data_IF_152337457640
#
_entry.id   IF_152337457640
#
_cell.length_a   1.000
_cell.length_b   1.000
_cell.length_c   1.000
_cell.angle_alpha   90.00
_cell.angle_beta   90.00
_cell.angle_gamma   90.00
#
_symmetry.space_group_name_H-M   'P 1'
#
loop_
_entity.id
_entity.type
_entity.pdbx_description
1 polymer ?
#
# COMPACT_ATOMS: atom_id res chain seq x y z
N UNK A 1 20.13 -25.53 8.70
CA UNK A 1 19.30 -24.62 7.58
C UNK A 1 18.70 -23.32 8.73
N UNK A 2 19.59 -22.20 8.10
CA UNK A 2 19.32 -20.98 8.45
C UNK A 2 17.51 -20.79 8.50
N UNK A 3 16.63 -20.80 9.52
CA UNK A 3 15.19 -20.32 9.90
C UNK A 3 15.06 -19.01 9.40
N UNK A 4 15.19 -18.77 7.98
CA UNK A 4 14.66 -17.55 7.66
C UNK A 4 13.20 -16.84 8.61
N UNK A 5 13.25 -16.18 9.77
CA UNK A 5 12.48 -15.17 10.50
C UNK A 5 12.07 -14.28 9.15
N UNK A 6 10.90 -14.91 8.49
CA UNK A 6 9.54 -13.72 8.28
C UNK A 6 9.50 -12.90 8.86
N UNK A 7 10.47 -11.78 9.78
CA UNK A 7 9.99 -10.74 10.45
C UNK A 7 9.00 -9.63 10.19
N UNK A 8 7.98 -9.00 10.57
CA UNK A 8 7.20 -8.25 10.65
C UNK A 8 7.58 -6.86 11.38
N UNK A 9 7.80 -6.07 10.58
CA UNK A 9 8.88 -4.57 11.03
C UNK A 9 7.33 -3.87 10.78
N UNK A 10 6.73 -3.07 11.68
CA UNK A 10 5.84 -1.65 12.04
C UNK A 10 6.81 -0.70 12.86
N UNK A 11 6.86 0.50 11.89
CA UNK A 11 7.28 1.16 11.26
C UNK A 11 6.27 2.66 12.37
N UNK A 12 6.43 3.36 13.33
CA UNK A 12 5.42 4.19 13.86
C UNK A 12 5.69 5.30 13.65
N UNK A 13 4.67 5.94 12.59
CA UNK A 13 4.92 7.63 12.39
C UNK A 13 4.18 8.71 13.20
N UNK A 14 2.98 8.63 13.85
CA UNK A 14 2.26 9.64 14.86
C UNK A 14 1.09 8.47 15.05
N UNK A 15 0.63 9.38 16.28
CA UNK A 15 -0.65 9.05 16.85
C UNK A 15 -1.91 9.74 16.32
N UNK A 16 -2.92 9.45 15.98
CA UNK A 16 -4.32 10.29 15.32
C UNK A 16 -5.18 10.68 17.02
N UNK A 17 -6.02 11.60 16.72
CA UNK A 17 -6.59 12.40 17.45
C UNK A 17 -7.48 11.18 18.81
N UNK A 18 -7.80 9.96 18.02
CA UNK A 18 -8.38 8.96 18.38
C UNK A 18 -7.44 8.28 19.94
N UNK A 19 -6.26 8.24 19.35
CA UNK A 19 -5.26 7.44 20.43
C UNK A 19 -4.78 6.06 19.12
N UNK A 20 -5.26 5.67 17.90
CA UNK A 20 -4.28 5.00 16.91
C UNK A 20 -3.11 5.81 16.36
N UNK A 21 -2.23 4.43 16.13
CA UNK A 21 -0.98 4.60 15.89
C UNK A 21 -1.16 4.41 13.91
N UNK A 22 -0.08 5.42 13.71
CA UNK A 22 -0.29 5.61 11.88
C UNK A 22 1.20 5.15 11.58
N UNK A 23 1.41 3.67 10.84
CA UNK A 23 2.53 3.90 10.35
C UNK A 23 2.60 2.87 9.45
N UNK A 24 3.86 2.73 9.07
CA UNK A 24 4.13 1.62 8.32
C UNK A 24 4.21 0.15 8.15
N UNK A 25 3.50 -0.81 7.74
CA UNK A 25 4.04 -2.14 8.07
C UNK A 25 4.94 -2.59 7.03
N UNK A 26 6.28 -3.84 7.22
CA UNK A 26 6.85 -4.37 6.28
C UNK A 26 6.86 -6.01 6.66
N UNK A 27 6.84 -6.58 5.42
CA UNK A 27 7.15 -7.88 5.85
C UNK A 27 8.07 -7.98 4.66
N UNK A 28 9.38 -9.32 5.39
CA UNK A 28 10.17 -9.55 4.92
C UNK A 28 10.74 -8.35 3.84
N UNK A 29 11.04 -6.86 4.61
CA UNK A 29 11.35 -5.90 3.92
C UNK A 29 10.54 -5.12 3.05
N UNK A 30 9.00 -5.57 2.65
CA UNK A 30 8.47 -5.10 1.42
C UNK A 30 7.27 -4.43 2.16
N UNK A 31 6.94 -3.14 1.48
CA UNK A 31 5.77 -2.18 2.40
C UNK A 31 4.64 -3.02 1.61
N UNK A 32 3.57 -3.42 2.62
CA UNK A 32 2.63 -4.61 2.74
C UNK A 32 1.69 -3.51 1.99
N UNK A 33 1.34 -2.04 2.12
CA UNK A 33 0.54 -1.44 0.74
C UNK A 33 0.72 -1.35 -0.54
N UNK A 34 1.71 -1.78 -0.96
CA UNK A 34 1.98 -2.61 -2.35
C UNK A 34 1.36 -3.65 -3.15
N UNK A 35 1.48 -4.83 -2.05
CA UNK A 35 0.42 -6.20 -2.94
C UNK A 35 -0.86 -5.82 -2.82
N UNK A 36 -1.62 -4.72 -1.74
CA UNK A 36 -2.81 -4.59 -1.52
C UNK A 36 -3.21 -3.69 -2.55
N UNK A 37 -2.29 -2.82 -3.13
CA UNK A 37 -3.01 -1.67 -4.03
C UNK A 37 -2.79 -2.29 -5.61
N UNK A 38 -2.06 -3.38 -5.84
CA UNK A 38 -2.05 -4.37 -6.97
C UNK A 38 -3.00 -4.98 -7.21
N UNK A 39 -3.19 -5.67 -6.01
CA UNK A 39 -4.82 -6.72 -6.17
C UNK A 39 -6.15 -6.20 -5.98
N UNK A 40 -5.84 -4.27 -6.20
CA UNK A 40 -7.19 -3.66 -6.49
C UNK A 40 -7.80 -3.79 -4.31
N UNK A 41 -7.17 -4.02 -3.54
CA UNK A 41 -7.80 -3.78 -2.22
C UNK A 41 -8.07 -2.58 -1.52
N UNK A 42 -6.61 -1.68 -2.31
CA UNK A 42 -6.69 -0.14 -1.71
C UNK A 42 -6.34 0.74 -2.64
N UNK A 43 -6.50 1.53 -1.79
CA UNK A 43 -6.31 2.99 -3.07
C UNK A 43 -5.20 3.96 -2.16
N UNK A 44 -4.28 4.38 -2.87
CA UNK A 44 -3.45 5.30 -2.86
C UNK A 44 -4.03 6.44 -2.50
N UNK A 45 -4.03 6.89 -1.25
CA UNK A 45 -4.04 8.26 -0.19
C UNK A 45 -3.69 9.89 -1.60
N UNK A 46 -3.93 11.03 -1.74
CA UNK A 46 -3.31 11.64 -2.52
C UNK A 46 -2.44 12.57 -2.04
N UNK A 47 -2.05 12.40 -0.45
CA UNK A 47 -1.10 12.78 0.09
C UNK A 47 -0.27 12.22 0.49
N UNK A 48 0.48 10.97 0.06
CA UNK A 48 1.26 9.98 0.38
C UNK A 48 2.45 10.97 0.03
N UNK A 49 3.48 10.14 0.81
CA UNK A 49 4.56 11.25 0.57
C UNK A 49 5.40 10.75 -0.86
N UNK A 50 5.59 11.36 -1.44
CA UNK A 50 6.28 11.72 -2.96
C UNK A 50 7.15 10.47 -3.24
N UNK A 51 8.39 10.45 -1.95
CA UNK A 51 9.20 9.89 -1.80
C UNK A 51 9.21 8.27 -1.95
N UNK A 52 8.15 7.97 -2.21
CA UNK A 52 7.58 6.41 -2.54
C UNK A 52 6.97 6.29 -3.42
N UNK A 53 6.32 6.74 -4.64
CA UNK A 53 5.47 7.08 -5.16
C UNK A 53 5.72 6.14 -6.33
N UNK A 54 6.74 5.81 -6.82
CA UNK A 54 6.67 5.31 -8.36
C UNK A 54 5.81 3.67 -8.17
N UNK A 55 6.60 2.80 -7.25
CA UNK A 55 5.73 1.74 -7.43
C UNK A 55 4.50 0.86 -6.84
N UNK A 56 4.21 2.41 -5.77
CA UNK A 56 2.36 2.68 -5.64
C UNK A 56 1.96 2.93 -6.88
N UNK A 57 2.15 4.10 -7.07
CA UNK A 57 1.43 4.52 -8.25
C UNK A 57 1.41 3.40 -9.14
N UNK A 58 2.33 2.24 -9.58
CA UNK A 58 2.30 1.36 -10.55
C UNK A 58 1.45 0.77 -10.10
N UNK A 59 1.67 -0.05 -8.96
CA UNK A 59 0.65 -1.25 -8.72
C UNK A 59 -0.72 -0.95 -8.76
N UNK A 60 -1.14 0.55 -7.78
CA UNK A 60 -2.17 1.33 -8.27
C UNK A 60 -2.95 1.18 -9.52
N UNK A 61 -2.18 1.65 -10.68
CA UNK A 61 -2.50 1.99 -11.92
C UNK A 61 -2.68 0.32 -12.57
N UNK A 62 -2.39 -0.47 -12.29
CA UNK A 62 -1.95 -1.79 -12.95
C UNK A 62 -3.60 -2.56 -12.52
N UNK A 63 -3.82 -2.20 -11.38
CA UNK A 63 -5.35 -2.63 -10.31
C UNK A 63 -6.80 -1.18 -11.08
N UNK A 64 -6.01 -0.86 -11.33
CA UNK A 64 -7.02 0.45 -12.57
C UNK A 64 -7.08 -0.39 -13.70
N UNK A 65 -6.06 -0.75 -14.35
CA UNK A 65 -6.25 -1.15 -15.89
C UNK A 65 -6.85 -2.56 -16.33
N UNK A 66 -6.53 -3.88 -15.08
CA UNK A 66 -7.19 -4.77 -14.49
C UNK A 66 -8.66 -4.90 -14.25
N UNK A 67 -9.21 -3.83 -14.01
CA UNK A 67 -9.78 -3.14 -13.48
C UNK A 67 -10.74 -4.76 -12.20
N UNK A 68 -9.43 -4.54 -11.20
CA UNK A 68 -9.95 -5.37 -10.34
C UNK A 68 -10.35 -4.79 -9.03
N UNK A 69 -11.49 -5.59 -8.37
CA UNK A 69 -12.22 -5.60 -7.07
C UNK A 69 -12.81 -3.84 -6.88
N UNK A 70 -12.23 -3.15 -6.70
CA UNK A 70 -12.66 -1.89 -6.34
C UNK A 70 -12.66 -1.03 -7.22
N UNK A 71 -12.01 -1.45 -8.62
CA UNK A 71 -11.81 -0.39 -9.18
C UNK A 71 -12.21 -1.19 -10.46
N UNK A 72 -13.48 -2.11 -10.46
CA UNK A 72 -14.48 -2.83 -11.22
C UNK A 72 -15.16 -1.58 -12.30
N UNK A 73 -15.47 -0.56 -11.89
CA UNK A 73 -16.57 0.09 -12.35
C UNK A 73 -15.44 1.64 -12.43
N UNK A 74 -14.20 1.27 -12.25
CA UNK A 74 -13.41 2.47 -12.66
C UNK A 74 -13.29 3.40 -14.24
N UNK A 75 -13.86 4.89 -14.29
CA UNK A 75 -13.26 5.18 -15.43
C UNK A 75 -12.37 6.46 -15.12
N UNK A 76 -11.87 6.11 -16.16
CA UNK A 76 -10.42 7.26 -15.81
C UNK A 76 -10.86 8.45 -16.26
N UNK A 77 -10.48 9.25 -15.46
CA UNK A 77 -11.19 11.00 -15.44
C UNK A 77 -10.18 11.81 -16.38
N UNK A 78 -10.00 12.16 -17.60
CA UNK A 78 -9.70 12.71 -18.49
C UNK A 78 -9.11 14.44 -17.74
#
# INVERSE_FOLDING_TARGET
MSSRKSGIKVLLDTVDGDGYFIGTLLASNTHVAIPLLQAGLAKLEENFPKAYSTEFNNAQKYAREEKLKIWETYVETS
#
